data_IF_237759981332
#
_entry.id   IF_237759981332
#
_cell.length_a   1.000
_cell.length_b   1.000
_cell.length_c   1.000
_cell.angle_alpha   90.00
_cell.angle_beta   90.00
_cell.angle_gamma   90.00
#
_symmetry.space_group_name_H-M   'P 1'
#
loop_
_entity.id
_entity.type
_entity.pdbx_description
1 polymer ?
#
# COMPACT_ATOMS: atom_id res chain seq x y z
N UNK A 1 -1.46 -25.97 -2.84
CA UNK A 1 -0.53 -24.73 -2.88
C UNK A 1 -1.34 -23.79 -2.28
N UNK A 2 -0.26 -22.99 -1.34
CA UNK A 2 -1.22 -21.87 -0.39
C UNK A 2 -0.86 -20.77 -1.33
N UNK A 3 -1.10 -19.65 -1.09
CA UNK A 3 -1.26 -17.76 -1.50
C UNK A 3 -1.63 -17.16 -0.48
N UNK A 4 -0.72 -16.08 -0.33
CA UNK A 4 -1.14 -14.68 0.64
C UNK A 4 -1.38 -13.42 0.23
N UNK A 5 -2.52 -13.03 0.26
CA UNK A 5 -2.41 -12.02 0.43
C UNK A 5 -2.08 -10.83 1.21
N UNK A 6 -0.37 -9.85 1.04
CA UNK A 6 -0.48 -9.02 2.19
C UNK A 6 -0.81 -7.52 1.73
N UNK A 7 -1.30 -7.36 2.87
CA UNK A 7 -2.35 -5.97 2.60
C UNK A 7 -1.75 -5.20 3.32
N UNK A 8 -1.12 -4.05 2.74
CA UNK A 8 -0.65 -2.92 3.33
C UNK A 8 -1.60 -1.82 3.71
N UNK A 9 -1.57 -0.75 4.13
CA UNK A 9 -2.68 0.34 4.44
C UNK A 9 -2.11 1.62 4.89
N UNK A 10 -2.25 3.07 4.32
CA UNK A 10 -1.58 4.63 4.91
C UNK A 10 -2.96 4.90 5.78
N UNK A 11 -2.95 5.49 6.83
CA UNK A 11 -4.10 6.11 7.19
C UNK A 11 -3.95 7.97 7.75
N UNK A 12 -5.14 8.26 7.28
CA UNK A 12 -4.95 9.86 8.11
C UNK A 12 -4.58 9.78 9.75
N UNK A 13 -4.80 8.62 10.42
CA UNK A 13 -4.53 8.56 11.86
C UNK A 13 -5.36 7.17 12.13
N UNK A 14 -5.33 7.06 13.75
CA UNK A 14 -5.63 5.79 14.56
C UNK A 14 -6.80 5.51 14.41
N UNK A 15 -7.91 6.65 14.26
CA UNK A 15 -9.30 6.97 14.77
C UNK A 15 -10.37 6.01 13.67
N UNK A 16 -10.89 5.20 13.78
CA UNK A 16 -12.07 4.00 13.20
C UNK A 16 -12.71 5.11 12.73
N UNK A 17 -13.26 5.77 12.98
CA UNK A 17 -14.82 6.39 12.94
C UNK A 17 -14.67 7.71 12.09
N UNK A 18 -13.02 8.22 12.23
CA UNK A 18 -12.69 9.80 11.62
C UNK A 18 -12.09 9.52 10.81
N UNK A 19 -10.63 8.87 10.56
CA UNK A 19 -9.92 8.61 9.67
C UNK A 19 -10.02 7.83 8.70
N UNK A 20 -9.34 8.01 7.48
CA UNK A 20 -9.87 7.55 6.20
C UNK A 20 -8.12 6.65 5.48
N UNK A 21 -8.39 5.77 4.88
CA UNK A 21 -7.31 5.50 4.13
C UNK A 21 -7.11 5.97 2.97
N UNK A 22 -5.51 6.21 2.69
CA UNK A 22 -5.08 7.16 1.82
C UNK A 22 -4.35 6.30 1.04
N UNK A 23 -3.94 5.28 1.45
CA UNK A 23 -3.31 4.58 0.46
C UNK A 23 -3.65 3.26 0.63
N UNK A 24 -3.72 2.37 -0.45
CA UNK A 24 -3.82 0.81 -0.30
C UNK A 24 -2.84 0.20 -1.42
N UNK A 25 -2.01 -1.02 -0.57
CA UNK A 25 -1.08 -1.71 -1.35
C UNK A 25 -1.50 -3.02 -1.29
N UNK A 26 -1.38 -3.99 -2.38
CA UNK A 26 -2.07 -5.85 -2.04
C UNK A 26 -0.67 -6.56 -2.61
N UNK A 27 0.23 -7.28 -2.02
CA UNK A 27 0.95 -8.34 -2.72
C UNK A 27 0.22 -9.20 -2.55
N UNK A 28 0.94 -9.98 -3.64
CA UNK A 28 0.01 -11.69 -3.76
C UNK A 28 1.59 -12.30 -3.90
N UNK A 29 1.56 -13.07 -2.54
CA UNK A 29 2.82 -14.05 -2.30
C UNK A 29 2.48 -15.30 -2.18
N UNK A 30 3.65 -16.32 -2.54
CA UNK A 30 3.62 -17.51 -2.38
C UNK A 30 3.63 -18.21 -1.50
N UNK A 31 3.95 -19.53 -1.09
CA UNK A 31 4.29 -20.15 0.01
C UNK A 31 5.02 -19.77 1.14
N UNK A 32 6.06 -19.19 0.41
CA UNK A 32 7.58 -18.96 1.08
C UNK A 32 7.54 -17.09 1.20
N UNK A 33 6.45 -16.82 0.97
CA UNK A 33 6.57 -14.82 0.73
C UNK A 33 7.06 -14.70 -0.01
N UNK A 34 7.62 -15.48 -1.18
CA UNK A 34 8.03 -14.44 -2.10
C UNK A 34 7.04 -13.58 -3.15
N UNK A 35 6.99 -12.46 -3.70
CA UNK A 35 6.06 -11.65 -4.29
C UNK A 35 5.82 -12.54 -5.90
N UNK A 36 4.53 -12.63 -5.90
CA UNK A 36 4.11 -12.67 -7.06
C UNK A 36 3.62 -12.05 -8.02
N UNK A 37 2.82 -11.05 -7.48
CA UNK A 37 2.52 -9.76 -8.28
C UNK A 37 2.18 -8.85 -7.33
N UNK A 38 2.05 -7.54 -7.44
CA UNK A 38 1.71 -6.38 -6.87
C UNK A 38 1.27 -5.15 -7.14
N UNK A 39 0.53 -4.87 -6.38
CA UNK A 39 -1.02 -3.76 -7.27
C UNK A 39 -1.13 -2.59 -5.72
N UNK A 40 -1.20 -1.57 -6.49
CA UNK A 40 -1.17 0.02 -5.55
C UNK A 40 -1.95 1.35 -5.94
N UNK A 41 -2.21 1.68 -5.14
CA UNK A 41 -3.38 2.94 -4.93
C UNK A 41 -2.94 3.90 -4.11
N UNK A 42 -3.06 5.22 -4.99
CA UNK A 42 -2.92 6.50 -3.82
C UNK A 42 -4.77 6.64 -3.94
N UNK A 43 -5.08 7.46 -3.01
CA UNK A 43 -7.11 7.32 -2.67
C UNK A 43 -6.56 8.98 -2.27
N UNK A 44 -7.42 9.56 -2.98
CA UNK A 44 -7.90 10.87 -2.12
C UNK A 44 -9.09 10.86 -1.34
N UNK A 45 -9.20 11.40 0.25
CA UNK A 45 -9.97 10.77 0.82
C UNK A 45 -11.19 11.76 0.64
N UNK A 46 -10.43 12.83 -0.20
CA UNK A 46 -11.70 13.85 0.18
C UNK A 46 -12.65 14.42 -1.54
N UNK A 47 -11.82 13.14 -2.13
CA UNK A 47 -12.94 13.00 -3.09
C UNK A 47 -12.91 11.65 -3.98
N UNK A 48 -13.91 11.51 -5.27
CA UNK A 48 -13.37 9.86 -5.25
C UNK A 48 -12.62 9.25 -5.96
N UNK A 49 -11.47 10.41 -6.36
CA UNK A 49 -10.98 10.15 -7.28
C UNK A 49 -9.47 9.27 -6.94
N UNK A 50 -9.23 7.95 -7.67
CA UNK A 50 -8.14 6.79 -7.45
C UNK A 50 -7.26 7.22 -8.46
N UNK A 51 -5.92 6.64 -7.92
CA UNK A 51 -4.85 6.40 -9.04
C UNK A 51 -3.95 5.66 -8.48
N UNK A 52 -4.05 4.43 -9.76
CA UNK A 52 -3.62 3.30 -9.43
C UNK A 52 -2.49 3.03 -10.60
N UNK A 53 -1.21 1.72 -9.99
CA UNK A 53 -0.37 1.36 -10.35
C UNK A 53 0.11 -0.15 -10.26
N UNK A 54 0.23 -1.02 -11.64
CA UNK A 54 0.80 -2.52 -11.49
C UNK A 54 1.75 -2.69 -11.87
N UNK A 55 2.12 -3.70 -10.84
CA UNK A 55 4.00 -4.08 -11.48
C UNK A 55 4.16 -5.09 -10.58
N UNK A 56 5.39 -6.28 -10.97
CA UNK A 56 5.97 -7.25 -9.98
C UNK A 56 6.96 -6.41 -8.83
N UNK A 57 7.61 -5.45 -9.03
CA UNK A 57 7.98 -4.25 -8.01
C UNK A 57 6.75 -4.11 -6.65
N UNK A 58 7.19 -4.84 -5.18
CA UNK A 58 6.51 -4.04 -4.68
C UNK A 58 6.55 -2.17 -4.41
N UNK A 59 5.51 -1.85 -4.04
CA UNK A 59 5.60 -0.35 -3.71
C UNK A 59 6.13 -0.02 -2.65
N UNK A 60 7.30 0.96 -1.99
CA UNK A 60 8.34 0.98 -1.36
C UNK A 60 7.66 0.59 0.19
N UNK A 61 6.34 1.04 0.08
CA UNK A 61 5.48 0.61 1.24
C UNK A 61 5.47 -0.59 2.25
N UNK A 62 5.49 -1.35 1.17
CA UNK A 62 5.07 -3.02 1.50
C UNK A 62 6.43 -4.09 1.60
N UNK A 63 7.47 -3.17 1.47
CA UNK A 63 8.95 -3.65 1.80
C UNK A 63 9.92 -3.16 3.08
N UNK A 64 9.32 -2.39 4.05
CA UNK A 64 9.43 -1.62 5.41
C UNK A 64 9.08 -2.54 6.65
N UNK A 65 9.64 -3.34 7.11
CA UNK A 65 9.62 -3.82 8.58
C UNK A 65 9.57 -3.18 9.39
N UNK A 66 9.69 -1.66 9.41
CA UNK A 66 10.11 -0.98 10.67
C UNK A 66 9.91 0.33 10.36
N UNK A 67 9.40 1.52 10.45
CA UNK A 67 9.81 2.87 10.53
C UNK A 67 10.23 3.85 8.88
N UNK A 68 9.91 4.74 9.22
CA UNK A 68 11.03 6.08 8.39
C UNK A 68 10.17 7.16 7.12
N UNK A 69 9.66 7.95 7.67
CA UNK A 69 9.32 9.17 6.73
C UNK A 69 10.35 9.76 5.77
N UNK A 70 10.47 9.80 5.09
CA UNK A 70 11.29 10.62 4.05
C UNK A 70 10.46 11.25 2.66
N UNK A 71 9.85 12.54 2.94
CA UNK A 71 10.23 13.63 2.06
C UNK A 71 9.79 13.81 0.80
N UNK A 72 8.84 15.62 0.50
CA UNK A 72 8.44 15.95 -0.01
C UNK A 72 9.63 16.30 -1.34
N UNK A 73 9.90 16.45 -2.80
CA UNK A 73 10.11 17.35 -3.65
C UNK A 73 9.11 17.46 -4.79
N UNK A 74 8.65 18.34 -4.95
CA UNK A 74 7.73 19.48 -6.13
C UNK A 74 9.13 19.96 -6.63
N UNK A 75 8.86 19.49 -8.11
CA UNK A 75 8.82 20.82 -9.48
C UNK A 75 8.06 20.26 -10.50
#
# INVERSE_FOLDING_TARGET
MSVFAVIDTETTGFNKRYDRIIELAAVRADAYFNPVDSWHTLLNPDTKAVSTTRGDTPPTSALNPAVGVTRSEAS
#
